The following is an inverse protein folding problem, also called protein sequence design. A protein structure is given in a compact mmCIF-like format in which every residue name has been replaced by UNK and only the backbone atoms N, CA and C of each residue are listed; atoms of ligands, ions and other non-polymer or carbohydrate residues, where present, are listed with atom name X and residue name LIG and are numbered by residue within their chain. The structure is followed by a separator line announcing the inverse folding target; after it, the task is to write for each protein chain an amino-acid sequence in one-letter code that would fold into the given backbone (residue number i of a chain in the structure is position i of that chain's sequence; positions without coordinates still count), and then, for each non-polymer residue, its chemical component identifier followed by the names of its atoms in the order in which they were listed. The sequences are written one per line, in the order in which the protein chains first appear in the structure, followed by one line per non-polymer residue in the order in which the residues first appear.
data_IF_702073670195
#
_entry.id   IF_702073670195
#
_cell.length_a   1.000
_cell.length_b   1.000
_cell.length_c   1.000
_cell.angle_alpha   90.00
_cell.angle_beta   90.00
_cell.angle_gamma   90.00
#
_symmetry.space_group_name_H-M   'P 1'
#
loop_
_entity.id
_entity.type
_entity.pdbx_description
1 polymer ?
#
# COMPACT_ATOMS: atom_id res chain seq x y z
N UNK A 1 6.09 -11.59 -3.00
CA UNK A 1 5.48 -10.31 -3.50
C UNK A 1 5.06 -9.56 -2.02
N UNK A 2 5.01 -9.80 -0.78
CA UNK A 2 4.85 -8.32 -0.19
C UNK A 2 5.95 -7.74 0.12
N UNK A 3 7.55 -8.45 0.14
CA UNK A 3 8.83 -8.32 0.14
C UNK A 3 8.65 -7.11 -0.95
N UNK A 4 8.19 -7.56 -2.40
CA UNK A 4 8.68 -6.89 -3.51
C UNK A 4 7.58 -5.64 -3.55
N UNK A 5 6.38 -5.88 -3.05
CA UNK A 5 5.68 -4.23 -2.66
C UNK A 5 6.44 -3.94 -1.75
N UNK A 6 7.10 -3.79 -0.46
CA UNK A 6 7.42 -3.12 0.00
C UNK A 6 8.88 -2.44 -0.46
N UNK A 7 9.81 -3.07 -1.36
CA UNK A 7 10.65 -2.74 -2.50
C UNK A 7 9.88 -1.55 -2.90
N UNK A 8 8.98 -1.45 -3.37
CA UNK A 8 8.42 -0.44 -4.72
C UNK A 8 8.27 1.03 -3.35
N UNK A 9 7.64 0.15 -2.10
CA UNK A 9 6.85 1.41 -0.98
C UNK A 9 8.56 2.14 -0.82
N UNK A 10 9.40 1.39 -0.10
CA UNK A 10 10.82 2.29 -0.01
C UNK A 10 11.37 3.23 -1.10
N UNK A 11 11.34 2.28 -2.22
CA UNK A 11 11.92 3.01 -3.67
C UNK A 11 10.73 4.73 -3.68
N UNK A 12 9.71 4.64 -3.76
CA UNK A 12 8.80 5.81 -3.62
C UNK A 12 9.46 6.58 -2.85
N UNK A 13 9.19 5.98 -1.31
CA UNK A 13 9.82 6.75 -0.01
C UNK A 13 11.04 7.50 -0.47
N UNK A 14 11.93 6.58 -0.93
CA UNK A 14 12.88 7.28 -1.28
C UNK A 14 12.98 8.45 -2.45
N UNK A 15 12.44 8.52 -3.41
CA UNK A 15 12.44 9.29 -4.45
C UNK A 15 11.50 10.29 -4.10
N UNK A 16 11.07 10.59 -2.76
CA UNK A 16 9.84 11.38 -2.39
C UNK A 16 8.58 11.13 -2.79
N UNK A 17 8.29 10.58 -3.68
CA UNK A 17 7.21 9.94 -4.41
C UNK A 17 6.02 9.75 -2.69
N UNK A 18 5.01 10.33 -3.21
CA UNK A 18 3.59 10.15 -1.88
C UNK A 18 3.34 9.14 -2.13
N UNK A 19 3.68 8.31 -1.21
CA UNK A 19 2.58 6.90 -1.22
C UNK A 19 1.34 6.61 -0.47
N UNK A 20 0.44 6.89 -0.75
CA UNK A 20 -1.42 7.05 -0.74
C UNK A 20 -2.04 6.27 0.26
N UNK A 21 -1.42 4.87 -0.10
CA UNK A 21 -1.84 3.33 0.47
C UNK A 21 -0.60 2.27 0.14
N UNK A 22 -0.51 1.80 1.44
CA UNK A 22 0.09 0.39 1.30
C UNK A 22 -0.75 -0.29 1.93
N UNK A 23 -1.14 -1.43 1.22
CA UNK A 23 -1.84 -2.59 1.23
C UNK A 23 -1.60 -3.64 1.65
N UNK A 24 -1.69 -4.49 2.10
CA UNK A 24 -1.33 -6.17 2.49
C UNK A 24 -2.11 -7.10 1.84
N UNK A 25 -2.52 -7.99 0.98
CA UNK A 25 -3.30 -8.69 1.06
C UNK A 25 -4.46 -8.24 -0.64
N UNK A 26 -5.33 -8.77 -1.14
CA UNK A 26 -6.39 -8.26 -1.95
C UNK A 26 -7.32 -7.99 -1.28
N UNK A 27 -8.33 -6.90 -2.33
CA UNK A 27 -9.55 -6.92 -1.26
C UNK A 27 -10.83 -7.95 -1.12
N UNK A 28 -11.75 -7.89 -0.38
CA UNK A 28 -11.71 -6.83 0.31
C UNK A 28 -11.47 -5.77 1.45
N UNK A 29 -11.06 -4.90 1.66
CA UNK A 29 -10.59 -4.70 2.82
C UNK A 29 -10.77 -4.96 4.48
N UNK A 30 -10.11 -5.78 5.25
CA UNK A 30 -10.76 -6.19 6.85
C UNK A 30 -10.93 -4.81 7.42
N UNK A 31 -11.95 -4.38 7.94
CA UNK A 31 -12.73 -3.59 8.60
C UNK A 31 -11.83 -3.63 10.71
N UNK A 32 -11.80 -2.67 10.50
CA UNK A 32 -11.04 -2.10 11.66
C UNK A 32 -9.19 -2.67 11.45
N UNK A 33 -8.84 -2.87 10.37
CA UNK A 33 -7.62 -2.94 10.43
C UNK A 33 -6.82 -2.39 9.48
N UNK A 34 -6.37 -1.30 10.09
CA UNK A 34 -5.33 -0.44 9.17
C UNK A 34 -5.49 0.62 10.05
N UNK A 35 -4.20 1.40 9.65
CA UNK A 35 -3.87 2.90 9.99
C UNK A 35 -3.06 3.23 9.74
N UNK A 36 -3.68 5.17 9.68
CA UNK A 36 -2.56 5.81 8.97
C UNK A 36 -1.23 5.98 9.59
N UNK A 37 0.18 6.22 8.70
CA UNK A 37 1.13 6.93 9.48
C UNK A 37 1.79 7.85 8.52
N UNK A 38 1.69 9.18 9.09
CA UNK A 38 1.96 10.75 8.47
C UNK A 38 0.99 10.61 6.96
N UNK A 39 1.32 10.43 5.49
CA UNK A 39 0.31 10.58 4.68
C UNK A 39 0.01 9.21 3.71
N UNK A 40 0.53 7.94 4.46
CA UNK A 40 0.79 6.77 3.73
C UNK A 40 -0.49 5.75 4.79
N UNK A 41 -1.32 5.54 4.20
CA UNK A 41 -2.56 4.48 4.75
C UNK A 41 -1.89 3.02 4.74
N UNK A 42 -1.89 2.65 6.00
CA UNK A 42 -1.55 1.06 5.57
C UNK A 42 -2.91 0.10 5.73
N UNK A 43 -3.20 -0.84 4.96
CA UNK A 43 -4.35 -1.53 4.98
C UNK A 43 -4.42 -2.87 5.36
N UNK A 44 -5.12 -4.15 5.48
CA UNK A 44 -4.79 -5.02 5.49
C UNK A 44 -5.93 -5.84 4.83
N UNK A 45 -6.19 -6.33 3.95
CA UNK A 45 -7.18 -6.84 3.28
C UNK A 45 -7.65 -8.56 3.94
N UNK A 46 -8.87 -9.48 3.25
CA UNK A 46 -9.28 -10.15 3.68
C UNK A 46 -8.45 -11.89 2.83
N UNK A 47 -7.74 -11.07 1.48
CA UNK A 47 -7.32 -12.73 0.88
C UNK A 47 -5.79 -11.92 1.10
N UNK A 48 -4.99 -12.72 1.61
CA UNK A 48 -3.47 -13.17 1.80
C UNK A 48 -2.81 -13.08 1.05
N UNK A 49 -3.06 -12.76 -0.23
CA UNK A 49 -2.47 -13.06 -1.69
C UNK A 49 -1.76 -11.49 -1.76
N UNK A 50 -0.97 -11.48 -2.12
CA UNK A 50 -0.01 -10.30 -2.62
C UNK A 50 -0.09 -9.08 -1.91
N UNK A 51 -0.30 -7.95 -2.66
CA UNK A 51 -0.06 -6.31 -1.65
C UNK A 51 -0.16 -5.81 -2.92
N UNK A 52 -0.46 -4.03 -2.43
CA UNK A 52 -0.43 -2.92 -3.56
C UNK A 52 0.27 -2.09 -3.07
N UNK A 53 0.76 -0.98 -3.81
CA UNK A 53 1.08 0.60 -2.95
C UNK A 53 0.35 1.01 -4.03
N UNK A 54 -0.07 2.26 -3.66
CA UNK A 54 -0.82 2.99 -4.36
C UNK A 54 0.20 4.79 -4.34
N UNK A 55 0.43 5.19 -5.49
CA UNK A 55 1.35 6.23 -5.33
C UNK A 55 0.19 7.41 -5.96
N UNK A 56 0.93 8.81 -5.43
CA UNK A 56 -0.20 9.77 -5.33
C UNK A 56 0.15 10.28 -7.56
N UNK A 57 -0.93 10.60 -7.82
CA UNK A 57 -0.50 10.38 -9.41
C UNK A 57 -0.42 9.35 -10.12
N UNK A 58 -1.01 7.79 -9.51
CA UNK A 58 -1.30 6.65 -9.88
C UNK A 58 -2.49 6.86 -10.01
N UNK A 59 -3.16 7.43 -11.28
CA UNK A 59 -4.93 7.49 -11.49
C UNK A 59 -4.37 5.85 -12.53
N UNK A 60 -5.65 4.90 -12.25
CA UNK A 60 -5.80 3.80 -12.84
C UNK A 60 -6.42 4.07 -14.11
N UNK A 61 -6.01 4.06 -15.31
CA UNK A 61 -6.29 4.37 -16.73
C UNK A 61 -7.68 3.57 -17.03
#
# INVERSE_FOLDING_TARGET
VIIHEMGHFFAAKAFGIKVLEFGIGLPPRIKGIGFRRGETEYTLNWLPLGGFVRLLGEEDP
#
